data_IF_163234861158
#
_entry.id   IF_163234861158
#
_cell.length_a   1.000
_cell.length_b   1.000
_cell.length_c   1.000
_cell.angle_alpha   90.00
_cell.angle_beta   90.00
_cell.angle_gamma   90.00
#
_symmetry.space_group_name_H-M   'P 1'
#
loop_
_entity.id
_entity.type
_entity.pdbx_description
1 polymer ?
#
# COMPACT_ATOMS: atom_id res chain seq x y z
N UNK A 1 -66.81 -92.57 -30.55
CA UNK A 1 -65.61 -93.27 -30.22
C UNK A 1 -64.30 -92.57 -30.97
N UNK A 2 -63.51 -91.94 -30.22
CA UNK A 2 -62.49 -91.18 -30.89
C UNK A 2 -61.85 -90.11 -29.95
N UNK A 3 -61.10 -90.29 -29.32
CA UNK A 3 -60.96 -89.06 -27.74
C UNK A 3 -60.01 -88.70 -28.55
N UNK A 4 -59.45 -87.12 -28.58
CA UNK A 4 -58.80 -86.39 -29.11
C UNK A 4 -58.14 -85.90 -27.44
N UNK A 5 -56.69 -86.37 -27.23
CA UNK A 5 -56.21 -86.06 -25.81
C UNK A 5 -54.87 -85.07 -26.09
N UNK A 6 -55.27 -83.79 -25.33
CA UNK A 6 -54.51 -82.28 -25.14
C UNK A 6 -53.87 -82.71 -24.06
N UNK A 7 -52.16 -82.59 -24.38
CA UNK A 7 -51.68 -82.17 -23.28
C UNK A 7 -51.64 -80.77 -22.91
N UNK A 8 -51.57 -80.88 -21.83
CA UNK A 8 -50.55 -79.62 -20.99
C UNK A 8 -49.53 -79.33 -20.38
N UNK A 9 -49.08 -77.70 -20.74
CA UNK A 9 -47.94 -77.73 -20.23
C UNK A 9 -47.58 -77.49 -18.90
N UNK A 10 -46.33 -77.78 -18.48
CA UNK A 10 -46.00 -77.15 -16.75
C UNK A 10 -45.84 -76.66 -16.75
N UNK A 11 -46.45 -76.13 -15.05
CA UNK A 11 -46.20 -74.74 -14.41
C UNK A 11 -44.65 -74.91 -14.11
N UNK A 12 -43.61 -73.97 -15.01
CA UNK A 12 -42.49 -73.79 -14.30
C UNK A 12 -42.04 -72.47 -13.25
N UNK A 13 -41.72 -73.27 -11.96
CA UNK A 13 -41.62 -72.55 -10.87
C UNK A 13 -40.42 -70.90 -11.03
N UNK A 14 -41.45 -70.02 -10.92
CA UNK A 14 -40.63 -68.83 -11.10
C UNK A 14 -39.54 -68.24 -10.21
N UNK A 15 -38.45 -68.45 -10.42
CA UNK A 15 -37.49 -67.90 -8.71
C UNK A 15 -37.72 -66.18 -8.70
N UNK A 16 -37.72 -66.32 -7.87
CA UNK A 16 -37.62 -64.69 -6.60
C UNK A 16 -36.15 -64.19 -7.16
N UNK A 17 -36.69 -63.38 -8.33
CA UNK A 17 -35.51 -62.21 -8.72
C UNK A 17 -35.37 -61.71 -7.37
N UNK A 18 -34.40 -61.84 -6.55
CA UNK A 18 -33.43 -61.07 -5.31
C UNK A 18 -33.04 -59.30 -6.17
N UNK A 19 -34.19 -58.40 -5.43
CA UNK A 19 -34.18 -57.37 -5.58
C UNK A 19 -32.43 -56.75 -6.08
N UNK A 20 -32.03 -56.30 -6.89
CA UNK A 20 -30.67 -55.29 -6.75
C UNK A 20 -30.49 -54.77 -5.48
N UNK A 21 -29.87 -54.72 -5.01
CA UNK A 21 -29.93 -53.92 -3.72
C UNK A 21 -29.47 -52.49 -3.79
N UNK A 22 -31.13 -51.94 -3.50
CA UNK A 22 -31.14 -50.03 -3.94
C UNK A 22 -30.07 -49.68 -3.14
N UNK A 23 -29.45 -48.56 -4.22
CA UNK A 23 -28.75 -47.96 -3.40
C UNK A 23 -28.88 -46.30 -3.06
N UNK A 24 -29.05 -45.55 -2.20
CA UNK A 24 -30.16 -44.61 -2.17
C UNK A 24 -29.04 -43.39 -2.27
N UNK A 25 -28.96 -42.66 -3.30
CA UNK A 25 -28.45 -41.45 -3.77
C UNK A 25 -28.01 -40.46 -3.08
N UNK A 26 -28.97 -40.23 -1.90
CA UNK A 26 -29.07 -39.50 -0.80
C UNK A 26 -28.40 -39.70 0.34
N UNK A 27 -28.32 -40.75 0.50
CA UNK A 27 -27.22 -41.12 2.07
C UNK A 27 -25.75 -40.56 1.89
N UNK A 28 -25.19 -40.63 2.65
CA UNK A 28 -23.60 -40.26 3.09
C UNK A 28 -22.57 -41.09 2.87
N UNK A 29 -21.46 -41.09 2.23
CA UNK A 29 -20.50 -41.83 1.96
C UNK A 29 -20.08 -42.60 3.34
N UNK A 30 -20.33 -42.35 4.56
CA UNK A 30 -20.24 -42.99 5.88
C UNK A 30 -21.35 -43.75 6.65
N UNK A 31 -22.32 -43.15 6.04
CA UNK A 31 -23.62 -44.05 6.33
C UNK A 31 -23.83 -45.69 5.21
N UNK A 32 -23.69 -45.47 4.14
CA UNK A 32 -23.50 -46.11 3.14
C UNK A 32 -22.79 -46.22 2.18
N UNK A 33 -21.21 -47.01 1.94
CA UNK A 33 -20.86 -47.36 1.02
C UNK A 33 -21.01 -47.77 -0.39
N UNK A 34 -22.20 -48.00 -0.98
CA UNK A 34 -22.76 -48.32 -1.84
C UNK A 34 -22.78 -47.05 -3.00
N UNK A 35 -22.78 -45.92 -2.30
CA UNK A 35 -22.96 -44.34 -3.16
C UNK A 35 -21.52 -43.99 -3.38
N UNK A 36 -20.69 -44.71 -2.82
CA UNK A 36 -18.73 -44.51 -3.51
C UNK A 36 -18.95 -45.52 -4.42
N UNK A 37 -19.26 -44.94 -5.83
CA UNK A 37 -19.37 -45.38 -7.01
C UNK A 37 -19.32 -44.08 -8.39
N UNK A 38 -18.72 -44.85 -9.46
CA UNK A 38 -18.80 -43.98 -10.46
C UNK A 38 -19.89 -43.42 -11.25
N UNK A 39 -21.05 -44.00 -10.65
CA UNK A 39 -22.19 -43.23 -11.26
C UNK A 39 -23.26 -42.38 -10.19
N UNK A 40 -22.44 -42.49 -9.03
CA UNK A 40 -22.85 -41.19 -7.74
C UNK A 40 -21.98 -40.34 -7.57
N UNK A 41 -20.48 -40.33 -8.05
CA UNK A 41 -19.74 -39.35 -8.09
C UNK A 41 -18.15 -39.24 -8.74
N UNK A 42 -18.10 -37.90 -9.12
CA UNK A 42 -16.41 -37.76 -9.52
C UNK A 42 -15.74 -37.63 -9.00
N UNK A 43 -14.53 -38.90 -9.14
CA UNK A 43 -13.29 -38.85 -7.89
C UNK A 43 -11.96 -37.95 -8.60
N UNK A 44 -11.71 -37.48 -7.48
CA UNK A 44 -10.50 -36.19 -7.41
C UNK A 44 -9.20 -36.86 -6.92
N UNK A 45 -7.97 -36.98 -7.28
CA UNK A 45 -6.78 -37.22 -6.43
C UNK A 45 -5.77 -36.32 -7.15
N UNK A 46 -4.90 -35.88 -6.26
CA UNK A 46 -3.72 -35.09 -6.99
C UNK A 46 -2.60 -35.92 -7.87
N UNK A 47 -2.96 -37.02 -7.94
CA UNK A 47 -2.24 -37.74 -9.03
C UNK A 47 -2.65 -37.96 -10.07
N UNK A 48 -4.23 -37.44 -10.24
CA UNK A 48 -4.95 -37.67 -11.03
C UNK A 48 -4.33 -36.94 -12.85
N UNK A 49 -5.25 -36.79 -13.74
CA UNK A 49 -5.17 -35.54 -14.90
C UNK A 49 -6.58 -35.34 -15.19
N UNK A 50 -6.48 -33.82 -15.31
CA UNK A 50 -7.47 -33.16 -16.03
C UNK A 50 -7.94 -33.06 -17.60
N UNK A 51 -8.01 -34.89 -17.79
CA UNK A 51 -8.41 -34.28 -19.05
C UNK A 51 -10.19 -34.55 -19.35
N UNK A 52 -10.49 -34.99 -20.42
CA UNK A 52 -11.57 -34.61 -20.60
C UNK A 52 -12.73 -35.67 -20.43
N UNK A 53 -11.94 -36.89 -20.07
CA UNK A 53 -12.91 -38.21 -19.49
C UNK A 53 -12.21 -38.60 -18.04
N UNK A 54 -11.85 -37.48 -17.29
CA UNK A 54 -11.65 -37.85 -16.06
C UNK A 54 -12.41 -37.73 -15.41
N UNK A 55 -12.53 -38.56 -13.93
CA UNK A 55 -13.40 -38.48 -12.78
C UNK A 55 -13.94 -39.99 -12.25
N UNK A 56 -13.49 -40.76 -12.71
CA UNK A 56 -13.99 -42.55 -12.22
C UNK A 56 -12.46 -42.61 -11.57
N UNK A 57 -13.10 -43.19 -10.44
CA UNK A 57 -12.37 -44.51 -9.12
C UNK A 57 -10.75 -44.63 -10.04
N UNK A 58 -10.57 -44.86 -11.48
CA UNK A 58 -9.63 -45.47 -12.12
C UNK A 58 -9.05 -44.35 -12.18
N UNK A 59 -9.19 -43.42 -13.02
CA UNK A 59 -8.62 -42.17 -13.79
C UNK A 59 -9.98 -40.97 -13.15
N UNK A 60 -9.09 -40.54 -11.70
CA UNK A 60 -9.69 -39.50 -11.07
C UNK A 60 -9.06 -37.96 -12.06
N UNK A 61 -9.66 -37.15 -11.66
CA UNK A 61 -9.20 -35.46 -12.26
C UNK A 61 -8.28 -35.09 -11.34
N UNK A 62 -7.22 -34.14 -11.33
CA UNK A 62 -6.06 -33.84 -10.96
C UNK A 62 -6.91 -32.82 -9.82
N UNK A 63 -7.17 -32.24 -10.36
CA UNK A 63 -7.83 -30.52 -9.71
C UNK A 63 -9.75 -30.95 -9.28
N UNK A 64 -9.73 -30.31 -8.19
CA UNK A 64 -11.11 -29.95 -7.40
C UNK A 64 -11.99 -28.96 -8.15
N UNK A 65 -11.31 -28.21 -8.76
CA UNK A 65 -12.20 -27.53 -10.03
C UNK A 65 -12.60 -28.36 -11.09
N UNK A 66 -11.99 -29.66 -11.73
CA UNK A 66 -12.46 -30.27 -12.80
C UNK A 66 -13.10 -30.82 -12.77
N UNK A 67 -13.18 -31.42 -11.29
CA UNK A 67 -14.09 -31.96 -10.44
C UNK A 67 -15.29 -31.94 -10.50
N UNK A 68 -15.39 -30.64 -9.67
CA UNK A 68 -16.36 -29.86 -9.59
C UNK A 68 -17.10 -29.20 -10.87
N UNK A 69 -16.61 -29.04 -12.19
CA UNK A 69 -17.18 -29.16 -13.39
C UNK A 69 -17.55 -30.29 -13.79
N UNK A 70 -17.50 -31.30 -14.12
CA UNK A 70 -17.64 -32.68 -14.29
C UNK A 70 -18.99 -33.16 -13.21
N UNK A 71 -18.83 -32.87 -12.34
CA UNK A 71 -19.85 -33.25 -11.22
C UNK A 71 -21.23 -32.30 -11.46
N UNK A 72 -21.43 -31.22 -11.75
CA UNK A 72 -22.09 -30.39 -11.98
C UNK A 72 -22.51 -30.65 -13.75
N UNK A 73 -21.73 -31.12 -13.95
CA UNK A 73 -22.25 -31.35 -15.91
C UNK A 73 -22.92 -33.13 -15.75
N UNK A 74 -22.50 -33.92 -14.75
CA UNK A 74 -23.52 -35.27 -14.53
C UNK A 74 -24.12 -35.46 -13.64
N UNK A 75 -24.82 -33.77 -12.90
CA UNK A 75 -25.48 -34.36 -11.87
C UNK A 75 -25.07 -35.32 -10.65
N UNK A 76 -23.55 -34.99 -10.15
CA UNK A 76 -23.04 -35.71 -8.95
C UNK A 76 -22.43 -35.13 -8.10
N UNK A 77 -21.89 -35.93 -7.46
CA UNK A 77 -21.37 -35.26 -6.05
C UNK A 77 -19.51 -35.47 -6.55
N UNK A 78 -18.55 -35.11 -5.67
CA UNK A 78 -17.27 -34.65 -5.64
C UNK A 78 -16.61 -35.52 -4.61
N UNK A 79 -15.69 -36.90 -4.95
CA UNK A 79 -15.05 -37.26 -4.06
C UNK A 79 -13.54 -37.48 -4.01
N UNK A 80 -13.12 -35.84 -2.90
CA UNK A 80 -11.40 -36.23 -3.19
C UNK A 80 -10.69 -36.78 -1.88
N UNK A 81 -9.82 -37.01 -2.73
CA UNK A 81 -8.76 -38.13 -1.77
C UNK A 81 -8.13 -37.32 -0.36
N UNK A 82 -7.67 -37.37 0.11
CA UNK A 82 -7.04 -36.73 1.50
C UNK A 82 -5.75 -37.14 2.25
N UNK A 83 -4.98 -38.34 0.78
CA UNK A 83 -3.83 -38.73 1.35
C UNK A 83 -2.63 -39.11 0.14
N UNK A 84 -3.22 -38.13 -0.50
CA UNK A 84 -2.13 -37.89 -2.10
C UNK A 84 -1.39 -36.74 -2.15
N UNK A 85 -1.48 -35.62 -1.15
CA UNK A 85 -0.79 -34.66 -0.94
C UNK A 85 -1.82 -33.27 -1.06
N UNK A 86 -1.11 -32.24 -1.50
CA UNK A 86 -2.00 -31.21 -1.81
C UNK A 86 -2.33 -30.93 -3.28
N UNK A 87 -4.02 -30.30 -3.28
CA UNK A 87 -4.50 -29.96 -4.38
C UNK A 87 -3.90 -28.59 -4.34
N UNK A 88 -2.91 -27.84 -5.03
CA UNK A 88 -2.19 -26.78 -5.42
C UNK A 88 -3.05 -25.58 -6.28
N UNK A 89 -4.22 -25.43 -6.19
CA UNK A 89 -5.12 -24.29 -6.62
C UNK A 89 -6.00 -23.41 -5.69
N UNK A 90 -6.56 -22.71 -6.06
CA UNK A 90 -7.39 -22.09 -5.80
C UNK A 90 -8.75 -22.29 -6.35
N UNK A 91 -9.29 -22.66 -5.07
CA UNK A 91 -10.94 -23.21 -5.45
C UNK A 91 -11.97 -22.48 -5.59
N UNK A 92 -12.46 -22.18 -6.68
CA UNK A 92 -13.76 -21.35 -6.90
C UNK A 92 -15.25 -21.50 -7.06
N UNK A 93 -16.05 -21.50 -6.02
CA UNK A 93 -17.36 -21.95 -6.05
C UNK A 93 -18.47 -20.72 -6.75
N UNK A 94 -18.48 -20.73 -8.09
CA UNK A 94 -20.16 -19.74 -7.95
C UNK A 94 -21.21 -20.44 -8.02
N UNK A 95 -22.24 -19.65 -8.73
CA UNK A 95 -23.41 -19.49 -8.54
C UNK A 95 -24.09 -20.70 -9.97
N UNK A 96 -22.68 -21.12 -10.77
CA UNK A 96 -23.22 -21.77 -11.68
C UNK A 96 -23.09 -23.61 -10.88
N UNK A 97 -22.55 -23.68 -10.28
CA UNK A 97 -22.01 -24.95 -9.28
C UNK A 97 -23.28 -25.10 -8.33
N UNK A 98 -24.93 -24.63 -8.25
CA UNK A 98 -25.44 -24.47 -7.05
C UNK A 98 -25.73 -25.94 -6.80
N UNK A 99 -25.92 -26.36 -4.95
CA UNK A 99 -26.53 -27.37 -5.10
C UNK A 99 -25.67 -28.68 -4.73
N UNK A 100 -24.08 -28.48 -5.04
CA UNK A 100 -22.91 -29.46 -5.30
C UNK A 100 -22.80 -29.84 -3.96
N UNK A 101 -22.66 -31.35 -4.08
CA UNK A 101 -21.54 -31.52 -2.44
C UNK A 101 -20.31 -32.41 -2.60
N UNK A 102 -19.32 -31.73 -2.16
CA UNK A 102 -17.88 -32.31 -1.85
C UNK A 102 -17.63 -33.13 -0.70
N UNK A 103 -17.01 -33.96 -0.81
CA UNK A 103 -16.48 -35.12 0.44
C UNK A 103 -14.79 -35.06 0.16
N UNK A 104 -14.06 -34.86 0.90
CA UNK A 104 -12.24 -34.82 1.24
C UNK A 104 -12.04 -36.06 1.95
N UNK A 105 -13.03 -36.86 2.38
CA UNK A 105 -12.72 -37.94 3.62
C UNK A 105 -12.00 -39.47 3.34
N UNK A 106 -11.47 -39.30 1.60
CA UNK A 106 -11.16 -40.61 1.01
C UNK A 106 -10.07 -41.01 1.08
N UNK A 107 -9.50 -42.13 1.21
CA UNK A 107 -8.05 -42.41 1.18
C UNK A 107 -7.83 -42.48 -0.75
N UNK A 108 -6.86 -42.27 -1.18
CA UNK A 108 -6.64 -42.41 -2.55
C UNK A 108 -6.11 -44.06 -2.78
N UNK A 109 -6.08 -44.50 -1.76
CA UNK A 109 -5.33 -46.31 -2.36
C UNK A 109 -6.98 -46.90 -2.72
N UNK A 110 -7.82 -46.98 -2.29
CA UNK A 110 -9.03 -47.66 -2.40
C UNK A 110 -10.40 -46.69 -2.45
N UNK A 111 -10.33 -45.65 -1.99
CA UNK A 111 -12.00 -44.61 -1.98
C UNK A 111 -12.60 -45.02 -0.65
N UNK A 112 -12.42 -45.75 0.19
CA UNK A 112 -12.72 -46.18 1.31
C UNK A 112 -12.86 -44.67 2.47
N UNK A 113 -13.75 -44.21 2.34
CA UNK A 113 -14.11 -42.99 3.57
C UNK A 113 -13.84 -43.33 4.42
N UNK A 114 -12.86 -42.49 4.77
CA UNK A 114 -12.26 -42.25 6.29
C UNK A 114 -12.43 -41.03 6.69
N UNK A 115 -13.01 -40.34 7.27
CA UNK A 115 -13.29 -38.96 7.35
C UNK A 115 -12.49 -38.31 8.58
N UNK A 116 -12.11 -39.53 9.87
CA UNK A 116 -11.52 -39.09 11.04
C UNK A 116 -10.09 -39.20 11.18
N UNK A 117 -9.49 -40.08 10.08
CA UNK A 117 -8.56 -40.07 9.31
C UNK A 117 -7.56 -39.18 8.24
N UNK A 118 -7.95 -38.40 7.00
CA UNK A 118 -7.87 -37.91 6.20
C UNK A 118 -9.10 -36.66 6.06
N UNK A 119 -8.02 -35.75 5.17
CA UNK A 119 -8.94 -34.94 4.49
C UNK A 119 -8.48 -34.51 3.37
N UNK A 120 -8.60 -34.03 2.32
CA UNK A 120 -8.54 -33.33 0.98
C UNK A 120 -7.68 -32.10 1.49
N UNK A 121 -6.73 -31.60 1.11
CA UNK A 121 -5.89 -30.34 1.51
C UNK A 121 -5.83 -29.18 0.37
N UNK A 122 -6.49 -28.51 0.72
CA UNK A 122 -6.59 -27.30 -0.30
C UNK A 122 -5.59 -26.30 -0.11
N UNK A 123 -3.98 -26.33 -0.69
CA UNK A 123 -3.35 -25.33 -0.48
C UNK A 123 -2.86 -24.69 -1.73
N UNK A 124 -2.91 -23.47 -2.06
CA UNK A 124 -2.74 -22.67 -3.38
C UNK A 124 -0.97 -22.72 -3.79
N UNK A 125 -0.33 -22.83 -4.79
CA UNK A 125 0.92 -22.65 -5.16
C UNK A 125 1.92 -21.43 -4.94
N UNK A 126 1.41 -20.26 -4.88
CA UNK A 126 0.83 -18.98 -4.29
C UNK A 126 0.63 -18.26 -3.04
N UNK A 127 0.57 -17.35 -2.62
CA UNK A 127 -0.11 -16.37 -1.83
C UNK A 127 -1.74 -15.89 -2.61
N UNK A 128 -2.96 -15.88 -2.03
CA UNK A 128 -4.25 -15.96 -2.14
C UNK A 128 -5.18 -16.37 -1.59
N UNK A 129 -6.69 -16.64 -1.77
CA UNK A 129 -7.36 -17.10 -1.13
C UNK A 129 -7.50 -19.08 -1.47
N UNK A 130 -7.32 -19.59 -0.49
CA UNK A 130 -7.71 -21.04 -0.72
C UNK A 130 -9.02 -21.32 -1.38
N UNK A 131 -10.03 -20.86 -0.83
CA UNK A 131 -10.98 -21.36 -1.25
C UNK A 131 -12.09 -20.04 -1.68
N UNK A 132 -12.83 -19.50 -2.75
CA UNK A 132 -13.80 -18.78 -2.58
C UNK A 132 -15.26 -19.54 -2.59
N UNK A 133 -16.41 -19.13 -2.52
CA UNK A 133 -17.88 -18.64 -2.66
C UNK A 133 -18.30 -17.68 -3.28
N UNK A 134 -19.13 -17.85 -4.30
CA UNK A 134 -19.72 -16.45 -4.51
C UNK A 134 -21.07 -16.56 -5.65
N UNK A 135 -21.55 -16.18 -4.84
CA UNK A 135 -23.83 -16.54 -5.40
C UNK A 135 -23.98 -17.46 -5.06
N UNK A 136 -24.03 -18.34 -4.32
CA UNK A 136 -23.87 -19.41 -4.43
C UNK A 136 -25.22 -19.97 -3.88
N UNK A 137 -26.34 -21.13 -3.97
CA UNK A 137 -27.53 -21.66 -2.84
C UNK A 137 -27.13 -22.74 -3.37
N UNK A 138 -27.05 -23.23 -1.91
CA UNK A 138 -26.85 -24.48 -1.40
C UNK A 138 -25.47 -25.19 -1.77
N UNK A 139 -24.64 -25.25 -0.98
CA UNK A 139 -23.09 -25.61 -1.27
C UNK A 139 -22.78 -26.95 -0.21
N UNK A 140 -22.58 -28.26 0.26
CA UNK A 140 -21.92 -28.90 1.46
C UNK A 140 -20.23 -29.81 0.75
N UNK A 141 -19.96 -28.93 1.96
CA UNK A 141 -18.18 -29.03 2.16
C UNK A 141 -18.27 -29.79 2.99
N UNK A 142 -17.26 -31.24 2.76
CA UNK A 142 -17.10 -32.34 4.23
C UNK A 142 -15.73 -32.60 4.19
N UNK A 143 -14.94 -32.68 5.02
CA UNK A 143 -13.39 -33.41 5.39
C UNK A 143 -12.67 -32.60 4.41
N UNK A 144 -12.64 -30.94 3.88
CA UNK A 144 -11.62 -30.55 3.93
C UNK A 144 -10.62 -29.73 5.00
N UNK A 145 -9.19 -29.75 4.37
CA UNK A 145 -8.18 -29.34 5.07
C UNK A 145 -7.99 -27.75 4.30
N UNK A 146 -9.01 -26.41 4.23
CA UNK A 146 -8.24 -25.30 3.34
C UNK A 146 -7.01 -24.43 4.40
N UNK A 147 -6.09 -24.25 3.59
CA UNK A 147 -4.62 -23.29 3.94
C UNK A 147 -4.43 -22.26 2.80
N UNK A 148 -4.44 -21.17 3.43
CA UNK A 148 -3.68 -20.19 2.77
C UNK A 148 -2.28 -19.50 3.07
N UNK A 149 -1.48 -19.39 1.82
CA UNK A 149 -0.18 -19.04 2.29
C UNK A 149 -0.05 -18.44 3.06
N UNK A 150 1.45 -17.57 3.92
CA UNK A 150 1.83 -16.42 4.15
C UNK A 150 1.52 -15.44 3.06
N UNK A 151 1.36 -14.27 3.29
CA UNK A 151 1.43 -13.43 2.37
C UNK A 151 2.56 -12.84 2.64
N UNK A 152 2.99 -12.35 0.88
CA UNK A 152 4.44 -11.75 1.12
C UNK A 152 4.53 -10.34 0.13
N UNK A 153 3.93 -10.15 -0.40
CA UNK A 153 3.76 -9.00 -1.12
C UNK A 153 2.93 -7.62 0.20
N UNK A 154 3.91 -6.58 0.73
CA UNK A 154 3.19 -5.65 1.24
C UNK A 154 1.82 -5.42 1.35
N UNK A 155 1.72 -5.33 2.36
CA UNK A 155 -0.21 -4.92 3.08
C UNK A 155 -0.75 -6.17 2.59
N UNK A 156 -0.27 -7.33 1.72
CA UNK A 156 -1.60 -8.04 1.36
C UNK A 156 -1.58 -9.30 2.47
N UNK A 157 -3.25 -9.91 2.32
CA UNK A 157 -3.28 -10.58 3.12
C UNK A 157 -3.38 -11.92 3.34
N UNK A 158 -3.60 -12.93 4.36
CA UNK A 158 -3.21 -14.39 4.21
C UNK A 158 -4.78 -14.96 4.88
N UNK A 159 -5.59 -15.31 3.73
CA UNK A 159 -7.03 -15.64 3.64
C UNK A 159 -7.42 -17.13 3.43
N UNK A 160 -7.87 -18.20 4.30
CA UNK A 160 -7.84 -19.55 3.79
C UNK A 160 -9.65 -19.28 2.74
N UNK A 161 -10.69 -19.12 3.49
CA UNK A 161 -11.97 -18.67 2.62
C UNK A 161 -12.43 -17.60 3.10
N UNK A 162 -13.39 -17.42 1.82
CA UNK A 162 -14.03 -16.37 1.46
C UNK A 162 -15.61 -16.47 0.95
N UNK A 163 -16.98 -16.54 1.70
CA UNK A 163 -17.75 -16.71 1.62
C UNK A 163 -18.57 -15.25 1.40
N UNK A 164 -19.21 -14.78 -0.13
CA UNK A 164 -20.03 -14.05 -0.30
C UNK A 164 -21.01 -14.02 -1.24
N UNK A 165 -22.03 -13.56 -0.46
CA UNK A 165 -23.62 -13.32 -1.48
C UNK A 165 -24.36 -14.89 -1.48
N UNK A 166 -24.03 -15.49 -0.53
CA UNK A 166 -24.62 -17.08 -0.30
C UNK A 166 -25.33 -17.47 0.34
N UNK A 167 -25.98 -18.36 0.19
CA UNK A 167 -26.81 -18.89 1.50
C UNK A 167 -26.94 -20.47 1.08
N UNK A 168 -27.47 -20.76 2.43
CA UNK A 168 -27.26 -22.32 2.26
C UNK A 168 -25.54 -23.59 1.73
N UNK A 169 -24.58 -22.27 2.78
CA UNK A 169 -22.98 -22.65 2.71
C UNK A 169 -23.31 -23.72 4.13
N UNK A 170 -22.85 -24.91 3.90
CA UNK A 170 -22.43 -25.57 5.20
C UNK A 170 -20.81 -26.47 4.57
N UNK A 171 -20.31 -26.15 5.81
CA UNK A 171 -18.72 -26.62 5.92
C UNK A 171 -18.98 -27.86 7.29
N UNK A 172 -18.38 -29.24 6.72
CA UNK A 172 -18.88 -30.12 7.74
C UNK A 172 -17.46 -30.43 8.13
N UNK A 173 -16.42 -30.73 9.25
CA UNK A 173 -15.51 -31.45 9.78
C UNK A 173 -14.76 -30.67 8.83
N UNK A 174 -14.20 -29.37 8.76
CA UNK A 174 -13.52 -28.75 7.66
C UNK A 174 -12.50 -27.83 8.65
N UNK A 175 -11.72 -27.60 7.86
CA UNK A 175 -10.51 -26.39 8.99
C UNK A 175 -10.24 -25.65 7.86
N UNK A 176 -10.21 -24.09 8.38
CA UNK A 176 -9.71 -23.14 7.90
C UNK A 176 -8.46 -22.77 8.52
N UNK A 177 -7.31 -22.49 7.97
CA UNK A 177 -5.84 -21.92 8.42
C UNK A 177 -5.27 -21.08 7.23
N UNK A 178 -5.48 -20.08 7.96
CA UNK A 178 -4.41 -18.08 7.27
C UNK A 178 -3.11 -18.42 7.81
N UNK A 179 -2.14 -18.60 6.99
CA UNK A 179 -0.97 -18.16 7.19
C UNK A 179 -0.88 -16.30 7.41
N UNK A 180 0.49 -16.28 7.54
CA UNK A 180 0.40 -14.47 8.09
C UNK A 180 0.34 -13.36 7.04
N UNK A 181 -0.36 -12.34 7.47
CA UNK A 181 -0.20 -11.53 6.80
C UNK A 181 0.88 -10.22 6.83
N UNK A 182 1.09 -9.93 5.84
CA UNK A 182 2.41 -9.04 5.36
C UNK A 182 2.54 -8.09 5.79
N UNK A 183 3.89 -7.46 6.29
CA UNK A 183 4.04 -5.80 7.19
C UNK A 183 3.47 -5.35 5.87
N UNK A 184 2.68 -3.84 6.23
CA UNK A 184 2.80 -2.47 5.20
C UNK A 184 4.20 -2.05 4.54
N UNK A 185 4.12 -1.85 3.59
CA UNK A 185 5.79 -0.54 3.10
C UNK A 185 6.03 0.39 4.20
N UNK A 186 7.09 0.42 4.51
CA UNK A 186 7.70 2.01 5.35
C UNK A 186 7.36 2.98 4.29
N UNK A 187 7.09 4.28 5.13
CA UNK A 187 7.28 5.70 4.60
C UNK A 187 8.95 5.67 3.74
N UNK A 188 9.09 6.64 2.90
CA UNK A 188 9.93 7.45 2.66
C UNK A 188 10.05 8.13 3.27
N UNK A 189 11.81 8.73 3.58
CA UNK A 189 12.33 9.51 4.38
C UNK A 189 12.07 10.88 3.11
N UNK A 190 11.75 12.26 3.69
CA UNK A 190 11.70 13.28 2.76
C UNK A 190 13.22 13.95 2.32
N UNK A 191 13.12 14.47 1.49
CA UNK A 191 14.02 15.12 0.78
C UNK A 191 15.09 16.35 1.64
N UNK A 192 16.10 16.72 2.17
CA UNK A 192 16.74 17.73 2.52
C UNK A 192 16.14 19.14 1.52
N UNK A 193 16.06 19.96 1.72
CA UNK A 193 15.77 21.05 1.53
C UNK A 193 17.13 21.57 1.11
N UNK A 194 17.13 22.80 -0.24
CA UNK A 194 18.56 22.93 -0.37
C UNK A 194 18.94 24.43 -0.21
N UNK A 195 20.16 24.67 0.62
CA UNK A 195 20.68 25.75 1.03
C UNK A 195 20.52 27.05 0.29
N UNK A 196 20.13 27.85 1.31
CA UNK A 196 20.57 29.26 0.22
C UNK A 196 22.10 29.52 -0.39
N UNK A 197 21.49 29.94 -1.46
CA UNK A 197 23.40 30.02 -2.25
C UNK A 197 24.17 31.01 -1.46
N UNK A 198 25.29 30.88 -1.84
CA UNK A 198 26.21 32.20 -0.98
C UNK A 198 26.54 32.55 -2.19
N UNK A 199 26.68 33.92 -1.41
CA UNK A 199 27.14 35.45 -2.27
C UNK A 199 28.40 35.65 -2.99
N UNK A 200 28.21 35.72 -4.03
CA UNK A 200 28.95 35.78 -5.21
C UNK A 200 29.53 37.51 -5.33
N UNK A 201 30.32 37.39 -6.53
CA UNK A 201 31.21 39.33 -6.64
C UNK A 201 30.00 40.23 -6.93
N UNK A 202 28.91 39.74 -7.47
CA UNK A 202 27.86 40.30 -8.01
C UNK A 202 27.07 40.93 -6.51
N UNK A 203 27.03 40.19 -5.88
CA UNK A 203 26.07 40.64 -4.33
C UNK A 203 27.33 41.60 -3.60
N UNK A 204 28.31 41.56 -4.03
CA UNK A 204 28.91 42.72 -2.56
C UNK A 204 28.88 44.08 -2.79
N UNK A 205 28.79 45.07 -1.92
CA UNK A 205 28.92 46.57 -2.13
C UNK A 205 30.01 46.78 -3.10
N UNK A 206 30.11 47.80 -3.58
CA UNK A 206 31.13 48.54 -4.64
C UNK A 206 31.98 49.73 -3.72
N UNK A 207 33.03 49.26 -3.47
CA UNK A 207 34.09 50.29 -2.66
C UNK A 207 33.97 51.71 -2.92
N UNK A 208 34.32 52.65 -2.08
CA UNK A 208 34.37 54.02 -2.58
C UNK A 208 35.26 54.81 -3.41
N UNK A 209 35.38 55.40 -4.28
CA UNK A 209 36.15 55.68 -5.73
C UNK A 209 35.56 57.40 -5.58
N UNK A 210 36.52 58.05 -5.77
CA UNK A 210 37.13 59.77 -5.98
C UNK A 210 37.71 59.92 -7.21
N UNK A 211 38.40 59.35 -7.87
CA UNK A 211 38.92 59.38 -9.24
C UNK A 211 38.77 59.63 -10.62
N UNK A 212 37.26 59.04 -10.22
CA UNK A 212 36.65 59.07 -11.84
C UNK A 212 35.08 58.52 -11.83
N UNK A 213 34.22 58.66 -12.15
CA UNK A 213 32.42 58.10 -12.85
C UNK A 213 32.57 56.52 -12.36
N UNK A 214 31.52 56.13 -11.57
CA UNK A 214 30.33 56.21 -11.64
C UNK A 214 29.56 57.20 -11.15
N UNK A 215 28.48 58.03 -11.11
CA UNK A 215 27.86 58.76 -10.39
C UNK A 215 26.70 58.13 -9.04
N UNK A 216 26.64 56.76 -9.20
CA UNK A 216 26.06 56.06 -8.03
C UNK A 216 26.88 54.74 -8.31
N UNK A 217 27.22 54.53 -6.73
CA UNK A 217 27.11 52.79 -6.54
C UNK A 217 26.02 52.29 -6.26
N UNK A 218 25.78 51.40 -6.83
CA UNK A 218 24.50 50.43 -6.70
C UNK A 218 24.98 49.40 -5.59
N UNK A 219 23.93 49.13 -4.59
CA UNK A 219 24.55 48.13 -3.50
C UNK A 219 24.14 46.65 -4.12
N UNK A 220 24.77 45.74 -3.69
CA UNK A 220 24.55 44.37 -4.47
C UNK A 220 23.89 43.95 -4.37
N UNK A 221 23.15 43.17 -5.17
CA UNK A 221 21.67 42.32 -5.46
C UNK A 221 21.64 41.15 -6.17
N UNK A 222 20.61 40.35 -5.70
CA UNK A 222 20.42 39.30 -6.46
C UNK A 222 19.82 39.50 -7.67
N UNK A 223 19.85 37.97 -8.55
CA UNK A 223 18.99 38.29 -9.92
C UNK A 223 17.96 36.93 -9.75
N UNK A 224 17.06 37.14 -10.10
CA UNK A 224 16.07 36.26 -9.90
C UNK A 224 16.43 34.82 -10.60
N UNK A 225 16.87 34.57 -11.25
CA UNK A 225 17.73 33.57 -11.71
C UNK A 225 18.13 32.73 -10.70
N UNK A 226 18.76 33.44 -9.39
CA UNK A 226 19.62 32.47 -8.01
C UNK A 226 18.61 32.20 -7.38
N UNK A 227 17.07 32.99 -7.39
CA UNK A 227 16.52 32.71 -6.09
C UNK A 227 16.44 31.70 -6.08
N UNK A 228 16.34 30.41 -5.26
CA UNK A 228 15.88 29.12 -4.34
C UNK A 228 14.65 29.23 -3.85
N UNK A 229 13.69 28.22 -3.95
CA UNK A 229 12.36 28.43 -3.16
C UNK A 229 11.90 29.80 -2.84
N UNK A 230 12.07 30.56 -3.51
CA UNK A 230 11.45 32.29 -2.95
C UNK A 230 12.09 32.51 -2.29
N UNK A 231 13.08 32.32 -1.62
CA UNK A 231 13.46 33.07 -0.82
C UNK A 231 14.97 33.94 -1.18
N UNK A 232 14.75 35.82 -0.63
CA UNK A 232 15.56 36.60 -1.96
C UNK A 232 16.21 37.16 -0.54
N UNK A 233 17.11 37.52 -0.35
CA UNK A 233 18.06 38.61 0.71
C UNK A 233 17.84 39.67 0.12
N UNK A 234 18.23 41.07 1.25
CA UNK A 234 17.80 42.30 0.45
C UNK A 234 18.58 43.30 0.19
N UNK A 235 18.44 43.92 -1.08
CA UNK A 235 19.49 44.42 -1.89
C UNK A 235 20.25 45.38 -0.97
N UNK A 236 21.53 45.68 -1.19
CA UNK A 236 22.24 46.62 -0.07
C UNK A 236 22.04 48.14 -0.76
N UNK A 237 21.75 48.94 0.34
CA UNK A 237 21.80 50.45 -0.14
C UNK A 237 23.03 50.94 -1.18
N UNK A 238 22.35 51.70 -1.74
CA UNK A 238 22.94 52.46 -3.05
C UNK A 238 23.79 53.72 -2.35
N UNK A 239 24.75 54.79 -2.94
CA UNK A 239 24.90 55.99 -2.96
C UNK A 239 25.38 56.47 -3.74
N UNK A 240 24.97 57.84 -4.22
CA UNK A 240 25.23 58.73 -5.17
C UNK A 240 26.89 59.64 -4.48
N UNK A 241 27.29 59.93 -5.62
CA UNK A 241 28.36 61.52 -5.45
C UNK A 241 28.08 61.95 -5.08
N UNK A 242 29.08 62.86 -3.93
CA UNK A 242 29.10 63.76 -3.30
C UNK A 242 29.46 64.95 -4.78
N UNK A 243 28.59 65.91 -3.76
CA UNK A 243 29.42 67.36 -5.32
C UNK A 243 30.33 68.10 -4.24
N UNK A 244 30.34 68.87 -5.54
CA UNK A 244 31.91 69.90 -5.27
C UNK A 244 31.97 70.73 -3.64
N UNK A 245 30.56 70.91 -3.23
CA UNK A 245 30.08 70.97 -2.13
C UNK A 245 29.09 70.23 -1.07
N UNK A 246 28.48 69.41 -1.34
CA UNK A 246 27.56 68.77 -0.59
C UNK A 246 28.37 66.89 -0.58
N UNK A 247 28.13 66.53 0.61
CA UNK A 247 28.03 65.18 0.64
C UNK A 247 26.41 64.64 0.45
N UNK A 248 26.66 63.18 0.07
CA UNK A 248 24.94 62.65 0.31
C UNK A 248 25.32 61.09 1.05
N UNK A 249 24.25 61.12 2.29
CA UNK A 249 24.06 60.07 2.88
C UNK A 249 24.05 58.97 1.76
N UNK A 250 24.04 57.86 2.55
CA UNK A 250 24.50 56.57 1.95
C UNK A 250 22.26 55.93 2.62
N UNK A 251 22.14 55.63 1.45
CA UNK A 251 20.73 54.78 1.20
C UNK A 251 20.60 53.09 1.91
N UNK A 252 19.81 53.18 2.68
CA UNK A 252 19.13 52.12 3.74
C UNK A 252 19.31 50.83 2.57
N UNK A 253 19.93 49.84 3.14
CA UNK A 253 19.58 48.04 2.55
C UNK A 253 18.12 48.20 2.45
N UNK A 254 18.13 47.24 1.49
CA UNK A 254 16.32 46.78 1.44
C UNK A 254 15.75 45.60 2.58
N UNK A 255 15.03 45.28 2.91
CA UNK A 255 14.81 44.02 3.94
C UNK A 255 14.55 42.79 3.13
N UNK A 256 14.79 41.63 3.46
CA UNK A 256 15.11 40.48 3.05
C UNK A 256 13.40 40.15 2.54
N UNK A 257 13.10 39.35 2.15
CA UNK A 257 11.67 39.45 0.74
C UNK A 257 11.07 38.30 2.09
N UNK A 258 10.14 38.87 2.62
CA UNK A 258 9.29 38.82 4.11
C UNK A 258 8.33 37.22 3.20
N UNK A 259 8.47 36.10 4.48
CA UNK A 259 8.08 35.18 4.36
C UNK A 259 7.23 34.85 5.81
N UNK A 260 5.96 34.29 5.15
CA UNK A 260 5.20 33.85 6.42
C UNK A 260 5.73 32.30 6.90
N UNK A 261 5.08 32.17 7.82
CA UNK A 261 5.47 30.92 8.56
C UNK A 261 6.89 30.73 9.25
N UNK A 262 7.84 31.81 9.36
CA UNK A 262 8.66 31.89 9.98
C UNK A 262 8.93 32.05 11.80
N UNK A 263 9.54 31.67 12.17
CA UNK A 263 10.64 32.10 13.62
C UNK A 263 12.12 32.35 13.77
N UNK A 264 11.95 33.37 14.19
CA UNK A 264 10.99 34.73 14.69
C UNK A 264 10.09 35.10 13.54
N UNK A 265 8.67 35.57 14.02
CA UNK A 265 8.10 35.71 12.03
C UNK A 265 8.40 37.13 11.64
N UNK A 266 9.20 37.83 11.86
CA UNK A 266 9.61 39.03 11.16
C UNK A 266 11.19 39.18 11.55
N UNK A 267 12.24 39.05 10.34
CA UNK A 267 13.38 39.24 10.54
C UNK A 267 13.85 40.05 9.15
N UNK A 268 15.12 40.23 9.05
CA UNK A 268 15.79 40.62 7.84
C UNK A 268 15.47 42.02 7.13
N UNK A 269 15.24 42.93 8.48
CA UNK A 269 15.27 44.08 8.17
C UNK A 269 16.86 44.64 7.50
N UNK A 270 16.53 45.80 6.36
CA UNK A 270 17.51 46.46 5.99
C UNK A 270 18.36 46.99 7.03
N UNK A 271 19.93 47.32 6.66
CA UNK A 271 20.58 48.11 6.94
C UNK A 271 20.75 49.68 7.22
N UNK A 272 20.53 50.74 8.30
CA UNK A 272 20.29 51.83 8.05
C UNK A 272 21.87 52.13 7.40
N UNK A 273 21.31 53.22 6.04
CA UNK A 273 22.38 53.87 5.78
C UNK A 273 23.69 55.14 6.25
N UNK A 274 24.39 55.58 6.53
CA UNK A 274 25.37 56.70 6.85
C UNK A 274 24.61 57.62 6.52
N UNK A 275 24.44 58.98 7.37
CA UNK A 275 24.23 60.76 6.84
C UNK A 275 25.92 61.10 6.91
N UNK A 276 26.98 60.05 7.56
CA UNK A 276 27.98 61.15 8.02
C UNK A 276 29.53 60.32 7.17
N UNK A 277 30.31 61.49 6.34
CA UNK A 277 31.39 60.94 5.66
C UNK A 277 32.37 60.06 5.75
N UNK A 278 32.73 58.68 4.94
CA UNK A 278 33.59 58.12 5.94
C UNK A 278 33.07 57.22 7.24
N UNK A 279 31.66 57.20 7.45
CA UNK A 279 31.15 56.23 8.58
C UNK A 279 30.31 55.26 7.03
N UNK A 280 30.51 54.17 7.80
CA UNK A 280 29.92 52.85 7.07
C UNK A 280 28.37 52.60 7.21
N UNK A 281 27.75 52.38 6.66
CA UNK A 281 26.31 52.06 6.61
C UNK A 281 25.98 51.20 7.94
N UNK A 282 25.07 50.47 8.42
CA UNK A 282 24.61 49.55 9.29
C UNK A 282 24.46 48.52 8.05
N UNK A 283 25.16 47.07 9.23
CA UNK A 283 24.14 45.82 8.90
C UNK A 283 23.37 45.54 8.92
N UNK A 284 22.75 44.94 7.72
CA UNK A 284 21.45 44.12 7.57
C UNK A 284 20.92 43.25 8.84
N UNK A 285 19.92 42.74 9.13
CA UNK A 285 19.50 41.94 10.45
C UNK A 285 19.48 40.37 9.37
N UNK A 286 20.11 39.71 10.37
CA UNK A 286 19.87 38.33 9.91
C UNK A 286 18.60 38.28 9.72
N UNK A 287 17.98 36.47 8.54
CA UNK A 287 17.01 36.88 8.14
C UNK A 287 16.32 35.53 9.49
N UNK A 288 15.46 34.82 9.37
CA UNK A 288 14.94 33.81 9.99
C UNK A 288 14.51 32.21 8.79
N UNK A 289 15.07 31.54 10.34
CA UNK A 289 14.42 29.67 9.81
C UNK A 289 12.63 29.87 9.47
N UNK A 290 12.30 29.29 8.58
CA UNK A 290 10.61 29.00 8.24
C UNK A 290 10.65 27.80 9.75
N UNK A 291 9.12 27.67 9.54
CA UNK A 291 8.51 26.49 10.33
C UNK A 291 8.73 25.19 10.06
N UNK A 292 8.67 24.12 10.88
CA UNK A 292 8.63 23.15 10.11
C UNK A 292 7.84 22.36 9.92
N UNK A 293 7.61 21.37 8.86
CA UNK A 293 6.26 20.98 8.52
C UNK A 293 5.77 20.08 9.24
N UNK A 294 4.16 19.84 9.13
CA UNK A 294 3.43 18.69 9.74
C UNK A 294 3.51 17.49 10.17
N UNK A 295 3.43 16.83 11.35
CA UNK A 295 3.72 15.54 11.65
C UNK A 295 2.93 14.82 10.43
N UNK A 296 2.50 13.73 10.23
CA UNK A 296 1.79 12.53 9.48
C UNK A 296 0.88 12.22 10.27
N UNK A 297 -0.28 11.71 9.67
CA UNK A 297 -1.61 11.21 10.99
C UNK A 297 -1.41 9.37 10.98
N UNK A 298 -1.50 8.61 11.64
CA UNK A 298 -1.89 7.74 11.75
C UNK A 298 -3.00 6.99 11.04
N UNK A 299 -3.07 6.00 10.55
CA UNK A 299 -4.19 5.56 10.38
C UNK A 299 -5.12 5.51 11.61
N UNK A 300 -6.49 5.98 11.67
CA UNK A 300 -7.66 5.75 12.72
C UNK A 300 -8.14 4.12 13.06
N UNK A 301 -7.83 3.47 12.30
CA UNK A 301 -8.32 1.92 12.29
C UNK A 301 -7.13 1.33 11.65
N UNK A 302 -7.15 -0.23 11.45
CA UNK A 302 -6.13 -1.03 10.79
C UNK A 302 -6.85 -1.31 9.71
N UNK A 303 -7.93 -1.32 9.26
CA UNK A 303 -8.17 -1.48 7.87
C UNK A 303 -9.43 -1.83 7.83
N UNK A 304 -10.17 -2.28 6.90
CA UNK A 304 -11.68 -2.34 6.81
C UNK A 304 -11.93 -3.74 6.31
N UNK A 305 -13.16 -4.77 6.23
CA UNK A 305 -13.08 -5.82 5.11
C UNK A 305 -14.11 -4.98 4.45
N UNK A 306 -14.25 -5.76 3.42
CA UNK A 306 -14.78 -5.38 1.88
C UNK A 306 -15.68 -6.97 1.69
N UNK A 307 -16.51 -6.86 0.12
CA UNK A 307 -16.66 -8.03 -0.32
C UNK A 307 -15.40 -9.02 -1.40
N UNK A 308 -13.76 -8.52 -0.98
CA UNK A 308 -13.31 -8.98 -1.94
C UNK A 308 -12.06 -9.33 -0.37
N UNK A 309 -12.61 -9.02 0.48
CA UNK A 309 -11.63 -9.51 1.75
C UNK A 309 -11.10 -8.22 2.79
N UNK A 310 -9.78 -8.31 3.44
CA UNK A 310 -9.42 -7.13 3.75
C UNK A 310 -8.58 -5.82 3.10
N UNK A 311 -8.91 -4.55 3.45
CA UNK A 311 -7.94 -3.85 2.80
C UNK A 311 -7.47 -2.70 4.32
N UNK A 312 -6.22 -2.92 4.52
CA UNK A 312 -5.85 -2.08 5.21
C UNK A 312 -5.54 -0.82 4.96
N UNK A 313 -5.65 -0.19 6.16
CA UNK A 313 -5.62 1.52 6.37
C UNK A 313 -4.21 1.67 6.55
N UNK A 314 -3.59 2.90 5.49
CA UNK A 314 -2.79 3.78 5.79
C UNK A 314 -2.51 4.89 6.48
N UNK A 315 -1.75 5.47 7.01
CA UNK A 315 -1.36 6.35 7.46
C UNK A 315 -1.38 7.70 6.24
N UNK A 316 -1.49 8.65 6.92
CA UNK A 316 -1.18 10.29 5.68
C UNK A 316 0.22 10.87 6.25
N UNK A 317 0.87 11.31 5.02
CA UNK A 317 2.66 11.56 5.16
C UNK A 317 2.27 13.20 5.99
N UNK A 318 3.18 13.61 6.28
CA UNK A 318 3.48 14.78 6.97
C UNK A 318 3.45 16.17 6.11
N UNK A 319 3.78 17.32 5.80
CA UNK A 319 3.86 18.83 5.05
C UNK A 319 5.26 18.85 4.56
N UNK A 320 5.75 19.91 3.74
CA UNK A 320 6.99 20.25 3.52
C UNK A 320 6.99 21.44 4.95
N UNK A 321 8.36 21.49 5.32
CA UNK A 321 8.85 22.59 5.91
C UNK A 321 8.94 23.82 4.65
N UNK A 322 8.38 24.88 5.84
CA UNK A 322 8.55 26.03 5.21
C UNK A 322 10.08 26.53 4.50
N UNK A 323 10.09 27.63 3.54
CA UNK A 323 11.37 28.19 3.43
C UNK A 323 12.02 29.04 4.35
N UNK A 324 12.93 29.62 4.84
CA UNK A 324 13.07 30.94 5.33
C UNK A 324 13.48 31.85 4.99
N UNK A 325 13.76 32.80 5.56
CA UNK A 325 13.34 34.46 5.17
C UNK A 325 15.20 35.00 4.44
N UNK A 326 15.17 35.44 3.75
CA UNK A 326 16.59 35.93 3.83
C UNK A 326 16.81 37.00 4.47
N UNK A 327 18.04 37.46 4.80
CA UNK A 327 18.59 38.38 5.74
C UNK A 327 18.27 40.10 4.67
N UNK A 328 18.34 41.01 5.34
CA UNK A 328 18.55 42.12 5.22
C UNK A 328 19.97 42.98 4.15
N UNK A 329 19.69 43.88 3.33
CA UNK A 329 20.82 44.16 2.51
C UNK A 329 21.75 45.20 3.65
N UNK A 330 22.86 45.17 3.33
CA UNK A 330 23.84 46.26 4.22
C UNK A 330 23.08 47.48 3.72
N UNK A 331 23.24 48.79 4.68
CA UNK A 331 23.52 50.44 4.63
C UNK A 331 24.49 50.72 3.74
N UNK A 332 24.25 51.75 2.86
CA UNK A 332 25.76 52.68 2.23
C UNK A 332 26.09 53.64 2.97
N UNK A 333 27.44 53.48 2.58
CA UNK A 333 28.27 54.66 3.66
C UNK A 333 28.15 55.95 2.76
N UNK A 334 28.13 56.56 3.24
CA UNK A 334 28.14 58.63 3.24
C UNK A 334 28.86 58.38 2.49
N UNK A 335 28.73 59.52 1.01
CA UNK A 335 29.61 59.98 0.13
C UNK A 335 30.63 61.35 1.03
N UNK A 336 31.73 61.15 0.65
CA UNK A 336 32.69 62.45 0.63
C UNK A 336 32.69 63.71 -0.56
N UNK A 337 32.48 64.85 -0.33
CA UNK A 337 32.84 65.82 -1.25
C UNK A 337 33.78 65.35 -2.69
N UNK A 338 33.28 65.31 -3.67
CA UNK A 338 33.64 64.59 -4.84
C UNK A 338 33.83 63.24 -5.29
N UNK A 339 33.37 62.72 -4.04
CA UNK A 339 33.39 61.14 -4.16
C UNK A 339 32.36 60.43 -4.29
N UNK A 340 32.99 58.73 -4.71
CA UNK A 340 31.08 58.19 -4.50
C UNK A 340 31.56 57.31 -3.44
N UNK A 341 30.46 57.30 -2.31
CA UNK A 341 30.66 56.37 -1.05
C UNK A 341 30.89 54.78 -1.25
N UNK A 342 30.93 54.16 -0.36
CA UNK A 342 30.48 52.89 -0.50
C UNK A 342 29.36 52.22 -0.36
N UNK A 343 29.21 51.50 -1.72
CA UNK A 343 27.62 51.14 -1.04
C UNK A 343 27.66 49.70 -0.25
N UNK A 344 25.65 48.87 -0.12
CA UNK A 344 25.87 47.97 0.67
C UNK A 344 26.22 46.78 0.05
N UNK A 345 26.74 45.69 0.44
CA UNK A 345 26.25 44.19 0.41
C UNK A 345 24.94 44.17 0.45
N UNK A 346 24.85 43.03 -0.31
CA UNK A 346 23.35 42.25 -0.46
C UNK A 346 23.22 41.31 1.06
N UNK A 347 22.20 41.43 1.20
CA UNK A 347 21.67 40.11 2.39
C UNK A 347 21.73 38.74 2.31
N UNK A 348 22.03 38.20 3.11
CA UNK A 348 21.99 36.30 2.80
C UNK A 348 20.47 35.48 2.28
N UNK A 349 20.92 34.54 1.77
CA UNK A 349 19.99 33.77 1.56
C UNK A 349 19.28 32.96 2.06
N UNK A 350 17.52 32.66 2.17
CA UNK A 350 17.11 31.73 3.18
C UNK A 350 17.33 30.56 2.43
N UNK A 351 17.08 29.37 3.24
CA UNK A 351 17.31 27.91 2.70
C UNK A 351 15.95 27.23 2.74
N UNK A 352 15.82 26.58 1.79
CA UNK A 352 14.21 25.83 1.11
C UNK A 352 13.84 24.96 2.69
N UNK A 353 12.67 24.82 2.78
CA UNK A 353 12.12 23.69 3.49
C UNK A 353 12.34 22.27 3.61
N UNK A 354 12.49 21.75 3.77
CA UNK A 354 12.24 19.94 3.99
C UNK A 354 11.32 19.64 3.38
N UNK A 355 11.42 18.69 2.90
CA UNK A 355 10.30 17.40 2.17
C UNK A 355 9.80 17.00 3.22
N UNK A 356 8.77 16.32 3.17
CA UNK A 356 7.76 15.84 3.99
C UNK A 356 8.57 13.75 3.30
N UNK A 357 8.10 13.67 4.35
CA UNK A 357 8.28 11.78 4.66
C UNK A 357 7.13 11.48 4.40
N UNK A 358 6.90 10.58 2.93
CA UNK A 358 5.75 9.70 3.28
C UNK A 358 5.38 8.89 3.88
N UNK A 359 3.99 8.49 4.11
CA UNK A 359 3.34 7.93 4.94
C UNK A 359 3.70 5.93 4.68
N UNK A 360 3.55 5.26 6.18
CA UNK A 360 3.95 3.85 5.93
C UNK A 360 2.56 3.44 5.87
N UNK A 361 1.99 1.68 5.34
CA UNK A 361 0.90 1.51 4.97
C UNK A 361 0.46 0.53 5.62
N UNK A 362 -0.57 0.33 6.02
CA UNK A 362 -1.26 -0.59 6.13
C UNK A 362 -1.01 -2.30 5.93
N UNK A 363 -0.55 -2.80 6.91
CA UNK A 363 0.28 -4.16 7.45
C UNK A 363 -1.42 -4.84 6.70
N UNK A 364 -1.42 -6.18 6.37
CA UNK A 364 -2.08 -7.29 5.85
C UNK A 364 -2.91 -8.44 6.98
N UNK A 365 -4.47 -8.63 6.75
CA UNK A 365 -4.99 -9.67 7.84
C UNK A 365 -4.74 -11.13 7.46
N UNK A 366 -4.44 -11.57 8.42
CA UNK A 366 -5.13 -13.17 9.20
C UNK A 366 -6.19 -14.03 9.29
N UNK A 367 -7.19 -14.58 8.19
CA UNK A 367 -8.24 -14.73 8.31
C UNK A 367 -8.62 -15.94 8.40
N UNK A 368 -9.04 -16.93 9.12
CA UNK A 368 -9.40 -18.10 8.76
C UNK A 368 -10.48 -18.32 7.30
N UNK A 369 -11.66 -17.38 7.83
CA UNK A 369 -12.81 -17.68 6.89
C UNK A 369 -13.69 -15.81 7.01
N UNK A 370 -13.91 -14.99 6.20
CA UNK A 370 -14.76 -14.55 5.94
C UNK A 370 -15.88 -14.54 5.53
N UNK A 371 -17.04 -14.21 5.95
CA UNK A 371 -18.49 -14.71 5.61
C UNK A 371 -19.03 -13.26 5.75
N UNK A 372 -19.23 -12.64 4.27
CA UNK A 372 -19.62 -11.30 3.61
C UNK A 372 -21.18 -11.44 2.94
N UNK A 373 -22.18 -10.81 3.86
CA UNK A 373 -23.74 -10.82 3.05
C UNK A 373 -24.00 -12.47 2.80
N UNK A 374 -23.89 -13.24 3.34
CA UNK A 374 -24.00 -14.77 3.49
C UNK A 374 -24.36 -15.58 4.50
N UNK A 375 -25.08 -16.73 4.61
CA UNK A 375 -26.02 -17.86 5.23
C UNK A 375 -24.63 -19.02 4.99
N UNK A 376 -23.86 -19.12 6.19
CA UNK A 376 -22.66 -20.24 6.35
C UNK A 376 -23.31 -21.04 7.36
N UNK A 377 -22.92 -22.18 7.30
CA UNK A 377 -22.95 -23.03 8.83
C UNK A 377 -22.15 -23.82 8.66
N UNK A 378 -21.32 -24.04 10.10
CA UNK A 378 -20.28 -24.61 10.26
C UNK A 378 -20.38 -25.76 11.39
N UNK A 379 -20.33 -27.10 10.92
CA UNK A 379 -20.27 -28.31 11.68
C UNK A 379 -19.16 -28.95 12.00
N UNK A 380 -18.56 -28.83 13.10
CA UNK A 380 -17.07 -29.69 13.27
C UNK A 380 -16.01 -28.71 12.52
N UNK A 381 -16.13 -27.55 12.65
CA UNK A 381 -15.10 -27.07 11.66
C UNK A 381 -13.91 -26.04 12.75
N UNK A 382 -12.85 -26.08 12.66
CA UNK A 382 -11.50 -25.35 12.97
C UNK A 382 -11.66 -24.45 11.82
N UNK A 383 -11.23 -22.69 13.05
CA UNK A 383 -10.97 -21.83 12.17
C UNK A 383 -9.56 -21.30 13.08
N UNK A 384 -8.41 -20.70 12.67
CA UNK A 384 -7.69 -20.59 12.46
C UNK A 384 -6.43 -19.44 11.97
N UNK A 385 -6.29 -18.48 12.57
CA UNK A 385 -5.59 -17.30 12.02
C UNK A 385 -4.29 -17.28 12.28
N UNK A 386 -3.19 -17.30 11.92
CA UNK A 386 -1.76 -16.80 12.66
C UNK A 386 -2.02 -15.32 12.98
N UNK A 387 -0.43 -14.51 12.57
CA UNK A 387 -0.31 -13.19 12.57
C UNK A 387 -0.82 -12.05 11.46
N UNK A 388 -1.55 -11.15 12.11
CA UNK A 388 -1.78 -9.97 11.27
C UNK A 388 -0.57 -9.34 10.80
N UNK A 389 -0.47 -8.57 9.51
CA UNK A 389 0.84 -7.90 9.23
C UNK A 389 0.89 -7.07 10.31
N UNK A 390 2.26 -6.43 10.56
CA UNK A 390 2.48 -4.75 11.31
C UNK A 390 2.23 -3.67 10.10
N UNK A 391 2.00 -2.02 10.94
CA UNK A 391 1.63 -1.62 9.66
C UNK A 391 3.66 -1.32 9.17
N UNK A 392 3.68 -0.10 8.51
CA UNK A 392 4.61 0.81 7.84
C UNK A 392 5.20 1.36 8.61
N UNK A 393 6.72 1.72 9.22
CA UNK A 393 7.12 3.05 9.77
C UNK A 393 6.48 4.38 8.74
N UNK A 394 6.33 5.35 9.46
CA UNK A 394 6.46 6.81 8.46
C UNK A 394 7.72 7.07 8.73
N UNK A 395 7.99 7.81 7.19
CA UNK A 395 9.69 8.43 7.19
C UNK A 395 9.10 9.76 7.00
N UNK A 396 10.53 10.15 7.77
CA UNK A 396 10.89 11.14 8.54
C UNK A 396 11.10 12.30 7.35
N UNK A 397 10.41 13.52 8.22
CA UNK A 397 10.63 14.60 7.54
C UNK A 397 12.13 14.86 7.17
N UNK A 398 12.23 15.58 5.88
CA UNK A 398 13.39 16.13 5.42
C UNK A 398 14.19 17.35 6.16
N UNK A 399 15.60 17.20 6.07
CA UNK A 399 15.80 18.54 6.93
C UNK A 399 15.30 19.43 6.34
N UNK A 400 15.53 20.98 6.36
CA UNK A 400 15.27 22.07 5.98
C UNK A 400 16.88 23.07 5.61
N UNK A 401 17.18 23.38 4.77
CA UNK A 401 18.48 23.73 4.30
C UNK A 401 19.01 24.96 5.34
N UNK A 402 20.29 24.70 5.17
CA UNK A 402 20.48 25.97 5.71
C UNK A 402 20.61 27.57 4.94
N UNK A 403 20.99 28.29 6.07
CA UNK A 403 20.52 30.00 5.39
C UNK A 403 22.32 30.16 4.46
N UNK A 404 22.21 31.13 4.00
CA UNK A 404 23.70 31.78 3.44
C UNK A 404 23.98 33.09 4.40
N UNK A 405 25.28 33.45 4.09
CA UNK A 405 25.73 34.36 4.74
C UNK A 405 25.13 35.56 4.07
N UNK A 406 24.86 37.43 3.83
CA UNK A 406 25.15 38.26 3.28
C UNK A 406 26.41 38.71 3.04
N UNK A 407 26.57 39.46 1.71
CA UNK A 407 27.71 39.99 0.98
C UNK A 407 28.45 41.39 1.82
N UNK A 408 29.61 40.97 1.77
CA UNK A 408 30.44 41.90 2.10
C UNK A 408 30.03 43.51 1.54
N UNK A 409 29.58 44.43 2.40
CA UNK A 409 29.81 45.77 1.81
C UNK A 409 31.05 46.27 1.01
N UNK A 410 31.04 47.49 0.28
CA UNK A 410 31.87 47.99 -0.13
C UNK A 410 32.65 49.00 1.00
N UNK A 411 34.14 48.70 0.85
CA UNK A 411 35.43 49.52 1.60
C UNK A 411 34.84 51.38 1.32
N UNK A 412 35.04 51.50 2.66
CA UNK A 412 34.97 53.20 2.82
C UNK A 412 36.23 54.03 2.22
N UNK A 413 37.40 53.13 1.87
CA UNK A 413 38.86 53.97 1.14
C UNK A 413 39.47 54.79 2.01
#
# INVERSE_FOLDING_TARGET
>A
AGDDAEAGPEAGDGGDAEAEPYCDPTSLPGDDACVIADDYGIFVSPDGADDATCGTSTAPCATITQGMARANAETKRVYACGDGGDYAESVTVDAALNGLALFGGFKCSDWSYAPSTVRAHVLPAGEGVAWTVDGVNGLEVHDFAIESRDATTPGASSIAGVVRNASGVVFKNSTFTAGDGAKGDDGVDGAVGANGPEPGPTQRGVNATCTEPPSTHNGGAWNLSQVICSSEGGKGGNVDRGTATQTKSGQDGSDGELKTNLVPPVAGGGGTGSTTPAVAGGVGAPGAAGLAGGNGVAAAAAGVFTSSGFTPASGLPGTDGFPGQGGGGGGAGASAISCTGASGGAGGMGGCGGKLGTSGKGGGSSVALVSWSSDVTLEDCSLTSATGGSGGRGGNGGKGGNLSLGADGGSSG
#
